data_IF_332971873512
#
_entry.id   IF_332971873512
#
_cell.length_a   1.000
_cell.length_b   1.000
_cell.length_c   1.000
_cell.angle_alpha   90.00
_cell.angle_beta   90.00
_cell.angle_gamma   90.00
#
_symmetry.space_group_name_H-M   'P 1'
#
loop_
_entity.id
_entity.type
_entity.pdbx_description
1 polymer ?
#
# COMPACT_ATOMS: atom_id res chain seq x y z
N UNK A 1 36.60 49.35 16.07
CA UNK A 1 36.28 47.66 16.09
C UNK A 1 34.57 47.97 16.42
N UNK A 2 34.06 47.49 14.84
CA UNK A 2 33.15 47.00 14.14
C UNK A 2 32.53 45.73 14.67
N UNK A 3 31.71 45.63 15.36
CA UNK A 3 31.11 44.41 15.47
C UNK A 3 29.53 43.73 14.82
N UNK A 4 30.51 43.03 13.92
CA UNK A 4 29.29 43.15 12.60
C UNK A 4 28.45 41.74 13.37
N UNK A 5 27.08 41.85 13.74
CA UNK A 5 25.99 41.42 13.74
C UNK A 5 25.28 41.14 12.59
N UNK A 6 25.41 39.97 12.35
CA UNK A 6 24.34 39.04 11.47
C UNK A 6 24.86 37.61 10.70
N UNK A 7 24.59 37.12 11.49
CA UNK A 7 24.07 35.91 11.12
C UNK A 7 23.03 35.32 11.28
N UNK A 8 21.92 36.26 11.10
CA UNK A 8 20.46 35.59 11.00
C UNK A 8 20.25 33.96 10.49
N UNK A 9 19.72 33.39 11.97
CA UNK A 9 19.79 32.30 11.40
C UNK A 9 19.24 31.69 10.36
N UNK A 10 20.06 30.88 9.52
CA UNK A 10 19.59 30.33 8.04
C UNK A 10 19.37 29.27 8.82
N UNK A 11 17.83 28.93 8.93
CA UNK A 11 16.92 27.64 9.26
C UNK A 11 17.12 26.83 8.05
N UNK A 12 18.51 25.94 8.55
CA UNK A 12 18.73 24.67 7.42
C UNK A 12 17.22 24.13 7.06
N UNK A 13 17.05 24.21 5.27
CA UNK A 13 16.49 24.46 4.44
C UNK A 13 16.24 22.56 4.70
N UNK A 14 15.35 21.90 5.32
CA UNK A 14 14.64 20.75 5.29
C UNK A 14 13.61 20.72 3.88
N UNK A 15 14.06 21.07 2.88
CA UNK A 15 13.25 21.12 1.27
C UNK A 15 13.71 19.79 0.76
N UNK A 16 14.85 19.38 1.16
CA UNK A 16 15.01 18.04 0.34
C UNK A 16 15.42 16.75 1.22
N UNK A 17 15.26 15.47 1.20
CA UNK A 17 15.27 14.77 2.08
C UNK A 17 16.49 13.39 1.62
N UNK A 18 17.96 13.80 2.65
CA UNK A 18 18.75 12.92 1.84
C UNK A 18 18.54 11.56 1.73
N UNK A 19 19.09 10.87 0.35
CA UNK A 19 19.13 9.88 0.42
C UNK A 19 17.42 8.66 0.71
N UNK A 20 16.61 8.91 0.03
CA UNK A 20 15.36 7.94 0.15
C UNK A 20 15.39 6.46 0.91
N UNK A 21 16.70 5.96 0.78
CA UNK A 21 16.85 4.65 0.78
C UNK A 21 17.06 4.68 2.31
N UNK A 22 18.04 5.50 2.62
CA UNK A 22 18.52 5.99 3.91
C UNK A 22 17.67 6.14 4.76
N UNK A 23 16.60 7.06 4.65
CA UNK A 23 15.45 7.23 5.84
C UNK A 23 14.36 6.27 5.90
N UNK A 24 14.18 5.00 4.44
CA UNK A 24 13.75 3.29 5.17
C UNK A 24 14.17 2.66 6.32
N UNK A 25 15.80 3.17 6.38
CA UNK A 25 16.37 2.01 7.65
C UNK A 25 16.18 2.67 9.09
N UNK A 26 15.27 4.00 9.20
CA UNK A 26 15.63 4.77 10.35
C UNK A 26 13.35 5.46 10.36
N UNK A 27 12.79 4.95 9.72
CA UNK A 27 11.62 5.45 9.61
C UNK A 27 10.91 4.09 9.13
N UNK A 28 9.67 4.24 10.03
CA UNK A 28 8.47 3.41 9.81
C UNK A 28 7.50 3.75 8.31
N UNK A 29 6.97 2.79 7.86
CA UNK A 29 6.25 3.06 6.96
C UNK A 29 4.76 4.15 7.79
N UNK A 30 4.48 4.44 8.36
CA UNK A 30 3.35 5.32 9.12
C UNK A 30 3.98 7.06 9.43
N UNK A 31 5.77 6.71 9.61
CA UNK A 31 6.24 8.35 10.13
C UNK A 31 6.34 8.78 8.05
N UNK A 32 6.22 7.63 6.92
CA UNK A 32 6.93 8.17 5.87
C UNK A 32 5.51 8.81 5.46
N UNK A 33 4.65 8.14 5.65
CA UNK A 33 3.10 8.59 5.47
C UNK A 33 3.02 10.13 6.32
N UNK A 34 3.48 10.34 7.41
CA UNK A 34 2.93 11.69 7.77
C UNK A 34 4.12 12.52 7.30
N UNK A 35 5.41 12.68 7.41
CA UNK A 35 6.27 13.08 6.47
C UNK A 35 6.01 13.53 5.18
N UNK A 36 5.66 12.87 4.05
CA UNK A 36 4.60 12.93 2.98
C UNK A 36 3.88 14.17 2.97
N UNK A 37 2.62 14.00 4.27
CA UNK A 37 1.80 15.14 4.23
C UNK A 37 2.31 16.53 4.63
N UNK A 38 3.30 16.84 5.17
CA UNK A 38 4.40 17.80 5.58
C UNK A 38 4.25 18.83 4.43
N UNK A 39 4.84 18.35 3.65
CA UNK A 39 5.08 19.24 2.53
C UNK A 39 5.23 18.89 1.07
N UNK A 40 4.96 19.47 -0.18
CA UNK A 40 4.85 19.13 -1.10
C UNK A 40 5.74 18.42 -1.46
N UNK A 41 7.11 19.18 -1.52
CA UNK A 41 8.64 18.42 -1.49
C UNK A 41 8.89 17.17 -1.39
N UNK A 42 8.15 16.51 -0.09
CA UNK A 42 8.06 15.92 0.49
C UNK A 42 7.26 14.57 0.14
N UNK A 43 6.14 14.69 -0.24
CA UNK A 43 5.13 14.39 -1.04
C UNK A 43 5.72 14.06 -2.15
N UNK A 44 6.26 14.49 -3.07
CA UNK A 44 6.78 13.86 -4.29
C UNK A 44 7.58 12.99 -4.37
N UNK A 45 8.97 13.23 -3.04
CA UNK A 45 10.16 12.32 -3.15
C UNK A 45 9.50 11.41 -2.33
N UNK A 46 8.40 10.96 -1.76
CA UNK A 46 7.80 9.77 -0.92
C UNK A 46 7.24 9.19 -1.80
N UNK A 47 6.39 10.22 -2.33
CA UNK A 47 4.92 8.69 -2.77
C UNK A 47 5.36 8.55 -3.71
N UNK A 48 6.21 7.37 -4.13
CA UNK A 48 6.47 6.42 -4.81
C UNK A 48 6.49 5.19 -3.44
N UNK A 49 7.26 5.25 -2.48
CA UNK A 49 7.43 4.62 -1.46
C UNK A 49 6.50 4.65 -0.81
N UNK A 50 5.42 5.84 -0.50
CA UNK A 50 4.67 5.61 0.61
C UNK A 50 3.56 4.51 -0.44
N UNK A 51 3.24 4.68 -1.80
CA UNK A 51 2.35 3.97 -2.30
C UNK A 51 2.93 2.60 -2.45
N UNK A 52 4.08 1.94 -2.30
CA UNK A 52 5.09 0.76 -3.11
C UNK A 52 4.28 -0.33 -2.29
N UNK A 53 4.05 0.00 -1.10
CA UNK A 53 2.77 -1.73 -0.31
C UNK A 53 1.93 -0.94 -0.39
N UNK A 54 0.73 -1.96 -0.51
CA UNK A 54 -0.64 -2.00 -0.46
C UNK A 54 -1.10 -3.36 0.73
N UNK A 55 -1.94 -2.91 1.42
CA UNK A 55 -2.86 -3.96 2.34
C UNK A 55 -3.69 -3.48 2.20
N UNK A 56 -5.04 -4.70 1.74
CA UNK A 56 -6.30 -4.31 2.44
C UNK A 56 -6.83 -4.67 3.33
N UNK A 57 -6.09 -5.29 3.80
CA UNK A 57 -6.52 -6.01 5.81
C UNK A 57 -6.11 -4.67 6.56
N UNK A 58 -4.64 -3.74 6.18
CA UNK A 58 -4.35 -2.09 7.02
C UNK A 58 -5.55 -1.21 6.24
N UNK A 59 -6.24 -1.20 5.09
CA UNK A 59 -6.90 -0.40 4.66
C UNK A 59 -8.69 -0.82 5.44
N UNK A 60 -8.87 -2.03 5.60
CA UNK A 60 -9.95 -2.44 6.23
C UNK A 60 -10.20 -1.79 7.69
N UNK A 61 -9.09 -1.86 8.49
CA UNK A 61 -8.98 -2.01 9.74
C UNK A 61 -8.87 -0.08 9.99
N UNK A 62 -8.16 0.37 9.11
CA UNK A 62 -8.81 2.30 9.22
C UNK A 62 -10.43 2.58 8.58
N UNK A 63 -11.39 1.71 7.72
CA UNK A 63 -12.25 1.55 7.09
C UNK A 63 -13.34 0.82 7.82
N UNK A 64 -13.30 0.11 9.20
CA UNK A 64 -13.57 -0.08 9.93
C UNK A 64 -15.21 -0.52 9.39
N UNK A 65 -16.05 0.80 9.51
CA UNK A 65 -17.22 0.60 9.40
C UNK A 65 -17.79 -0.10 7.44
N UNK A 66 -17.29 0.62 7.10
CA UNK A 66 -17.39 0.31 5.49
C UNK A 66 -16.72 -1.33 5.33
N UNK A 67 -15.66 -1.34 5.98
CA UNK A 67 -15.11 -3.37 5.74
C UNK A 67 -16.04 -4.06 6.79
N UNK A 68 -17.13 -3.64 7.44
CA UNK A 68 -18.25 -4.41 8.33
C UNK A 68 -19.03 -4.52 6.64
N UNK A 69 -19.83 -3.70 6.49
CA UNK A 69 -20.16 -3.60 5.44
C UNK A 69 -19.64 -4.71 4.28
N UNK A 70 -18.50 -4.39 4.00
CA UNK A 70 -18.15 -5.08 2.82
C UNK A 70 -17.96 -6.53 3.34
N UNK A 71 -17.75 -7.15 5.02
CA UNK A 71 -17.72 -8.52 5.21
C UNK A 71 -19.00 -9.18 5.16
N UNK A 72 -19.80 -8.10 5.70
CA UNK A 72 -21.26 -8.88 5.61
C UNK A 72 -21.76 -9.23 4.01
N UNK A 73 -21.45 -8.14 3.02
CA UNK A 73 -22.33 -8.40 1.99
C UNK A 73 -21.54 -9.47 0.74
N UNK A 74 -19.91 -9.60 1.26
CA UNK A 74 -19.59 -10.25 0.26
C UNK A 74 -19.38 -9.35 -0.98
N UNK A 75 -18.74 -7.87 -1.13
CA UNK A 75 -18.69 -6.97 -1.92
C UNK A 75 -17.47 -6.51 -2.42
N UNK A 76 -16.35 -7.39 -1.78
CA UNK A 76 -14.79 -7.16 -1.93
C UNK A 76 -14.72 -6.41 -3.24
N UNK A 77 -15.18 -6.31 -4.21
CA UNK A 77 -15.36 -5.88 -5.13
C UNK A 77 -15.26 -4.14 -5.14
N UNK A 78 -16.28 -3.57 -4.34
CA UNK A 78 -16.46 -2.23 -4.20
C UNK A 78 -15.26 -1.69 -3.31
N UNK A 79 -14.89 -2.69 -2.75
CA UNK A 79 -13.05 -2.27 -1.84
C UNK A 79 -12.55 -1.71 -2.96
N UNK A 80 -12.42 -2.61 -4.26
CA UNK A 80 -10.89 -2.17 -5.36
C UNK A 80 -11.64 -1.27 -5.93
N UNK A 81 -12.61 -0.76 -6.27
CA UNK A 81 -13.86 0.42 -6.52
C UNK A 81 -12.87 1.43 -6.02
N UNK A 82 -13.02 1.77 -4.29
CA UNK A 82 -13.15 2.62 -3.67
C UNK A 82 -11.52 2.90 -3.52
N UNK A 83 -10.77 1.76 -3.59
CA UNK A 83 -9.34 1.96 -3.80
C UNK A 83 -9.03 2.70 -5.38
N UNK A 84 -9.34 2.18 -6.52
CA UNK A 84 -9.40 2.80 -7.46
C UNK A 84 -9.65 4.11 -7.57
N UNK A 85 -10.79 4.56 -6.78
CA UNK A 85 -11.13 6.06 -6.91
C UNK A 85 -9.91 6.62 -6.02
N UNK A 86 -9.66 6.02 -4.93
CA UNK A 86 -9.05 7.16 -3.86
C UNK A 86 -6.97 7.57 -4.55
N UNK A 87 -6.86 6.19 -5.16
CA UNK A 87 -5.51 6.39 -5.59
C UNK A 87 -5.25 6.23 -7.21
N UNK A 88 -6.47 6.11 -7.92
CA UNK A 88 -6.59 6.52 -9.20
C UNK A 88 -5.21 6.10 -10.29
N UNK A 89 -4.20 7.15 -10.70
CA UNK A 89 -2.77 6.44 -11.43
C UNK A 89 -1.84 5.93 -10.44
N UNK A 90 -2.17 6.90 -8.91
CA UNK A 90 -0.88 5.89 -8.29
C UNK A 90 -0.78 4.52 -8.06
N UNK A 91 -1.91 3.74 -8.15
CA UNK A 91 -2.12 1.80 -8.02
C UNK A 91 -1.27 1.23 -9.14
N UNK A 92 -0.26 2.18 -10.26
CA UNK A 92 1.21 2.02 -10.44
C UNK A 92 2.14 1.39 -10.28
N UNK A 93 2.04 2.60 -8.89
CA UNK A 93 3.12 2.67 -8.36
C UNK A 93 3.26 1.06 -7.50
N UNK A 94 2.62 0.55 -6.80
CA UNK A 94 2.03 -0.62 -5.97
C UNK A 94 2.87 -1.66 -6.85
N UNK A 95 3.98 -2.22 -5.86
CA UNK A 95 4.78 -3.60 -6.23
C UNK A 95 4.41 -4.62 -5.25
N UNK A 96 3.95 -4.06 -3.43
CA UNK A 96 3.54 -5.43 -2.63
C UNK A 96 2.06 -5.21 -2.76
N UNK A 97 1.41 -6.03 -2.41
CA UNK A 97 -0.35 -6.04 -1.92
C UNK A 97 0.21 -7.41 -1.13
N UNK A 98 -1.24 -6.87 0.36
CA UNK A 98 -1.26 -8.03 1.01
C UNK A 98 -2.67 -7.88 0.96
N UNK A 99 -3.25 -9.55 0.99
CA UNK A 99 -4.97 -9.42 0.72
C UNK A 99 -5.26 -10.70 1.67
N UNK A 100 -6.33 -10.57 2.26
CA UNK A 100 -6.79 -11.69 2.90
C UNK A 100 -7.52 -12.54 1.89
N UNK A 101 -7.07 -14.33 2.00
CA UNK A 101 -7.14 -15.59 1.43
C UNK A 101 -9.17 -14.98 0.85
N UNK A 102 -9.85 -14.92 1.05
CA UNK A 102 -11.37 -14.82 1.18
C UNK A 102 -11.63 -13.89 -0.32
N UNK A 103 -10.87 -14.39 -1.17
CA UNK A 103 -11.72 -13.77 -2.67
C UNK A 103 -11.70 -14.89 -4.12
N UNK A 104 -13.15 -14.00 -4.52
CA UNK A 104 -13.77 -15.20 -5.75
C UNK A 104 -12.91 -14.97 -6.95
N UNK A 105 -13.73 -15.65 -8.16
CA UNK A 105 -12.93 -15.28 -9.14
C UNK A 105 -13.62 -13.96 -9.56
N UNK A 106 -14.36 -13.23 -9.09
CA UNK A 106 -15.13 -12.11 -10.36
C UNK A 106 -14.08 -10.52 -9.52
N UNK A 107 -13.34 -11.06 -8.01
CA UNK A 107 -12.65 -10.05 -7.43
C UNK A 107 -11.57 -10.38 -7.89
N UNK A 108 -10.76 -11.58 -8.67
CA UNK A 108 -9.93 -11.81 -8.61
C UNK A 108 -9.40 -11.35 -9.95
N UNK A 109 -10.26 -11.21 -10.94
CA UNK A 109 -10.23 -10.52 -12.49
C UNK A 109 -9.69 -9.17 -12.48
N UNK A 110 -10.97 -8.70 -11.76
CA UNK A 110 -10.78 -7.09 -10.97
C UNK A 110 -9.61 -6.48 -10.52
N UNK A 111 -9.02 -7.53 -9.90
CA UNK A 111 -7.85 -7.14 -8.60
C UNK A 111 -6.69 -7.08 -9.86
N UNK A 112 -6.39 -8.32 -10.71
CA UNK A 112 -5.26 -8.59 -11.70
C UNK A 112 -5.60 -7.38 -12.85
N UNK A 113 -6.51 -7.00 -13.06
CA UNK A 113 -6.95 -5.72 -14.24
C UNK A 113 -6.31 -4.18 -13.48
N UNK A 114 -6.54 -4.28 -12.25
CA UNK A 114 -6.62 -2.87 -11.17
C UNK A 114 -5.06 -2.70 -11.03
N UNK A 115 -4.54 -3.63 -10.78
CA UNK A 115 -3.06 -3.67 -10.18
C UNK A 115 -1.85 -4.34 -10.94
N UNK A 116 -1.91 -4.44 -12.18
CA UNK A 116 -0.73 -5.45 -13.21
C UNK A 116 0.80 -4.89 -12.71
N UNK A 117 0.93 -4.32 -12.16
CA UNK A 117 2.37 -3.91 -11.86
C UNK A 117 2.92 -4.72 -9.83
N UNK A 118 1.90 -5.43 -9.70
CA UNK A 118 2.27 -6.21 -8.72
C UNK A 118 3.35 -7.47 -8.60
N UNK A 119 4.56 -7.47 -8.04
CA UNK A 119 5.85 -8.62 -7.78
C UNK A 119 5.80 -8.93 -6.89
N UNK A 120 5.14 -8.69 -5.68
CA UNK A 120 4.45 -9.62 -4.33
C UNK A 120 3.59 -9.44 -3.91
N UNK A 121 3.07 -10.40 -3.77
CA UNK A 121 1.97 -10.99 -3.30
C UNK A 121 1.58 -11.98 -1.77
N UNK A 122 0.86 -11.22 -0.69
CA UNK A 122 0.99 -11.55 0.57
C UNK A 122 -0.17 -11.86 1.15
N UNK A 123 -0.19 -13.25 1.12
CA UNK A 123 -2.13 -13.31 1.63
C UNK A 123 -1.70 -14.07 2.83
N UNK A 124 -3.15 -13.09 3.12
CA UNK A 124 -3.05 -13.51 5.04
C UNK A 124 -3.96 -14.69 4.81
N UNK A 125 -3.81 -15.97 5.40
CA UNK A 125 -4.65 -16.95 5.49
C UNK A 125 -5.26 -17.34 7.53
N UNK A 126 -6.40 -17.37 6.49
CA UNK A 126 -7.46 -17.13 7.91
C UNK A 126 -6.90 -19.12 8.66
N UNK A 127 -7.95 -19.28 9.47
CA UNK A 127 -8.15 -20.79 9.59
C UNK A 127 -8.61 -21.64 8.96
N UNK A 128 -7.33 -22.43 8.23
CA UNK A 128 -7.95 -23.72 7.20
C UNK A 128 -9.01 -24.48 7.02
N UNK A 129 -10.52 -24.13 7.41
CA UNK A 129 -11.58 -24.34 7.57
C UNK A 129 -12.35 -23.42 6.65
N UNK A 130 -12.11 -22.42 6.56
CA UNK A 130 -12.62 -21.54 5.76
C UNK A 130 -11.74 -21.38 4.05
N UNK A 131 -11.55 -22.39 3.13
CA UNK A 131 -11.05 -23.17 2.13
C UNK A 131 -10.46 -21.75 0.88
N UNK A 132 -9.76 -20.98 1.58
CA UNK A 132 -9.41 -19.84 1.11
C UNK A 132 -8.66 -19.87 -0.54
N UNK A 133 -8.36 -20.83 -0.83
CA UNK A 133 -7.60 -21.49 -1.68
C UNK A 133 -8.01 -21.86 -2.76
N UNK A 134 -9.10 -21.60 -3.60
CA UNK A 134 -9.87 -21.83 -4.34
C UNK A 134 -9.41 -21.42 -5.80
N UNK A 135 -10.20 -21.13 -7.05
CA UNK A 135 -10.50 -20.03 -8.44
C UNK A 135 -9.88 -19.03 -8.15
N UNK A 136 -10.11 -18.38 -7.21
CA UNK A 136 -9.95 -17.23 -7.75
C UNK A 136 -8.24 -16.78 -7.17
N UNK A 137 -7.78 -17.66 -6.39
CA UNK A 137 -6.02 -17.41 -6.06
C UNK A 137 -5.79 -17.83 -8.04
N UNK A 138 -5.80 -19.17 -8.20
CA UNK A 138 -5.30 -19.58 -9.40
C UNK A 138 -5.90 -18.10 -10.31
N UNK A 139 -6.79 -17.50 -10.97
CA UNK A 139 -7.11 -16.49 -11.76
C UNK A 139 -6.19 -15.33 -11.22
N UNK A 140 -5.78 -14.71 -10.37
CA UNK A 140 -4.84 -13.85 -9.48
C UNK A 140 -3.31 -14.14 -10.06
N UNK A 141 -3.01 -15.37 -9.83
CA UNK A 141 -1.89 -16.22 -10.41
C UNK A 141 -1.61 -16.36 -11.86
N UNK A 142 -2.61 -16.46 -12.32
CA UNK A 142 -2.73 -16.96 -14.33
C UNK A 142 -2.63 -15.04 -14.43
N UNK A 143 -3.17 -14.38 -13.81
CA UNK A 143 -3.65 -12.67 -14.40
C UNK A 143 -2.55 -11.79 -13.95
N UNK A 144 -1.53 -12.18 -13.28
CA UNK A 144 -0.38 -11.00 -12.96
C UNK A 144 0.52 -11.53 -13.72
N UNK A 145 1.25 -11.05 -14.97
CA UNK A 145 2.49 -11.47 -15.55
C UNK A 145 3.81 -11.24 -14.93
N UNK A 146 4.17 -10.07 -13.68
CA UNK A 146 4.76 -9.69 -13.29
C UNK A 146 5.25 -10.15 -11.47
N UNK A 147 4.15 -11.71 -11.67
CA UNK A 147 4.46 -11.69 -9.96
C UNK A 147 5.74 -12.65 -9.77
N UNK A 148 6.85 -12.20 -9.00
CA UNK A 148 8.11 -12.32 -8.91
C UNK A 148 8.00 -13.39 -7.45
N UNK A 149 7.45 -13.36 -6.39
CA UNK A 149 7.08 -13.28 -5.18
C UNK A 149 5.53 -13.61 -4.86
N UNK A 150 5.13 -14.68 -3.80
CA UNK A 150 3.97 -15.19 -3.35
C UNK A 150 4.38 -15.70 -1.80
N UNK A 151 3.75 -15.03 -0.61
CA UNK A 151 3.97 -15.41 0.45
C UNK A 151 2.90 -15.46 1.00
N UNK A 152 2.99 -16.76 2.12
CA UNK A 152 1.55 -17.27 2.68
C UNK A 152 1.84 -16.48 4.09
N UNK A 153 1.02 -16.23 5.02
CA UNK A 153 1.04 -15.67 6.30
C UNK A 153 0.10 -15.93 7.19
N UNK A 154 0.16 -16.94 8.16
CA UNK A 154 -0.64 -17.66 9.24
C UNK A 154 -1.36 -16.39 10.39
N UNK A 155 -2.32 -16.12 10.57
CA UNK A 155 -2.60 -15.45 11.79
C UNK A 155 -2.52 -16.36 12.80
N UNK A 156 -1.26 -16.60 13.65
CA UNK A 156 -1.76 -17.41 15.50
C UNK A 156 -2.58 -17.07 16.16
#
# INVERSE_FOLDING_TARGET
>A
MVINQTSEGKAAGWKYIPGNIILFQYLGRRDLIELSICCKSYRNQLERLVFEKLSLVTWSWYNWEFSKELKYSYKLEKALETLKADLGSKLKLVKKFTLNCMVDCSFAETFTKLLPSIKTLKLIVGPVEYGCLGEGLITILKGIEGLEHLDFYDVE
#
